data_IF_036524794541
#
_entry.id   IF_036524794541
#
_cell.length_a   1.000
_cell.length_b   1.000
_cell.length_c   1.000
_cell.angle_alpha   90.00
_cell.angle_beta   90.00
_cell.angle_gamma   90.00
#
_symmetry.space_group_name_H-M   'P 1'
#
loop_
_entity.id
_entity.type
_entity.pdbx_description
1 polymer ?
#
# COMPACT_ATOMS: atom_id res chain seq x y z
N UNK A 1 7.16 -21.90 -34.38
CA UNK A 1 7.32 -20.80 -34.59
C UNK A 1 6.37 -19.82 -33.76
N UNK A 2 5.02 -20.02 -33.70
CA UNK A 2 3.84 -19.33 -33.68
C UNK A 2 4.28 -19.21 -31.85
N UNK A 3 4.59 -20.30 -31.13
CA UNK A 3 4.82 -20.86 -29.81
C UNK A 3 6.30 -19.66 -28.94
N UNK A 4 6.63 -19.79 -30.02
CA UNK A 4 8.34 -18.99 -29.83
C UNK A 4 8.00 -17.11 -29.79
N UNK A 5 7.38 -16.88 -30.88
CA UNK A 5 6.46 -15.44 -31.06
C UNK A 5 5.58 -15.36 -29.79
N UNK A 6 5.56 -16.06 -29.40
CA UNK A 6 3.97 -15.26 -28.15
C UNK A 6 5.15 -15.88 -27.11
N UNK A 7 5.75 -16.81 -26.47
CA UNK A 7 7.27 -16.60 -25.17
C UNK A 7 7.79 -15.32 -25.51
N UNK A 8 8.42 -15.06 -26.53
CA UNK A 8 9.29 -13.79 -27.01
C UNK A 8 8.64 -12.33 -26.57
N UNK A 9 7.41 -12.49 -27.50
CA UNK A 9 6.17 -11.04 -26.98
C UNK A 9 5.91 -11.41 -25.26
N UNK A 10 5.58 -12.20 -24.80
CA UNK A 10 5.34 -11.99 -22.93
C UNK A 10 6.61 -12.20 -22.78
N UNK A 11 7.84 -12.51 -23.10
CA UNK A 11 9.39 -11.94 -22.23
C UNK A 11 9.69 -10.50 -22.41
N UNK A 12 9.30 -10.30 -23.89
CA UNK A 12 9.66 -8.54 -23.81
C UNK A 12 8.71 -7.58 -23.40
N UNK A 13 7.31 -7.97 -22.78
CA UNK A 13 6.35 -7.56 -22.08
C UNK A 13 6.85 -7.27 -20.80
N UNK A 14 7.32 -8.25 -20.07
CA UNK A 14 7.92 -8.11 -18.86
C UNK A 14 9.28 -7.50 -18.52
N UNK A 15 10.15 -8.18 -19.47
CA UNK A 15 11.59 -7.68 -19.06
C UNK A 15 12.06 -6.59 -19.90
N UNK A 16 11.41 -5.92 -20.53
CA UNK A 16 11.40 -4.18 -20.71
C UNK A 16 11.71 -3.98 -19.66
N UNK A 17 10.21 -3.40 -19.00
CA UNK A 17 9.92 -2.58 -17.80
C UNK A 17 10.91 -2.88 -16.71
N UNK A 18 10.88 -4.68 -16.28
CA UNK A 18 11.99 -5.00 -15.44
C UNK A 18 13.44 -3.94 -15.45
N UNK A 19 13.59 -4.78 -16.42
CA UNK A 19 15.03 -3.98 -16.82
C UNK A 19 15.27 -2.42 -16.52
N UNK A 20 14.25 -1.53 -17.42
CA UNK A 20 14.58 -0.18 -16.84
C UNK A 20 14.58 -0.10 -15.61
N UNK A 21 13.24 -0.24 -14.78
CA UNK A 21 12.83 -0.39 -13.29
C UNK A 21 14.33 -0.62 -12.39
N UNK A 22 14.96 -2.22 -12.42
CA UNK A 22 15.76 -2.20 -11.72
C UNK A 22 17.19 -1.63 -12.14
N UNK A 23 17.52 -1.46 -13.46
CA UNK A 23 18.63 -0.54 -14.22
C UNK A 23 18.79 0.81 -13.34
N UNK A 24 17.66 1.43 -13.36
CA UNK A 24 17.83 3.01 -12.92
C UNK A 24 17.45 2.90 -11.57
N UNK A 25 17.16 2.09 -10.68
CA UNK A 25 16.55 1.68 -9.49
C UNK A 25 18.43 2.18 -8.92
N UNK A 26 19.59 1.34 -8.80
CA UNK A 26 21.17 1.36 -8.27
C UNK A 26 21.20 3.12 -8.53
N UNK A 27 21.03 4.05 -9.60
CA UNK A 27 21.44 5.57 -10.12
C UNK A 27 20.36 6.44 -8.84
N UNK A 28 19.09 5.92 -8.82
CA UNK A 28 18.66 6.43 -7.99
C UNK A 28 18.41 6.20 -6.65
N UNK A 29 18.88 5.53 -6.02
CA UNK A 29 19.68 5.12 -5.06
C UNK A 29 20.43 6.19 -4.54
N UNK A 30 21.52 5.82 -5.44
CA UNK A 30 23.47 6.28 -5.29
C UNK A 30 22.73 7.83 -4.93
N UNK A 31 21.92 8.78 -5.96
CA UNK A 31 21.93 9.96 -6.15
C UNK A 31 20.94 10.48 -4.75
N UNK A 32 20.00 9.49 -4.42
CA UNK A 32 19.34 10.02 -3.01
C UNK A 32 20.29 9.72 -1.92
N UNK A 33 21.30 8.66 -2.10
CA UNK A 33 22.38 8.88 -0.99
C UNK A 33 22.82 9.47 -0.63
N UNK A 34 23.34 10.61 -2.02
CA UNK A 34 24.64 11.38 -1.87
C UNK A 34 23.66 12.36 -1.27
N UNK A 35 22.08 12.82 -1.87
CA UNK A 35 21.38 14.19 -1.34
C UNK A 35 21.44 14.04 0.57
N UNK A 36 20.97 12.56 0.55
CA UNK A 36 20.66 12.50 2.29
C UNK A 36 21.97 12.44 2.86
N UNK A 37 23.16 12.64 2.37
CA UNK A 37 24.58 13.33 3.14
C UNK A 37 24.59 14.64 2.97
N UNK A 38 24.39 15.18 1.77
CA UNK A 38 24.21 16.70 1.84
C UNK A 38 23.23 17.48 3.04
N UNK A 39 22.11 16.68 2.77
CA UNK A 39 20.95 17.61 3.82
C UNK A 39 21.49 17.32 5.04
N UNK A 40 21.96 16.64 5.74
CA UNK A 40 22.26 16.38 7.00
C UNK A 40 22.51 17.82 7.66
N UNK A 41 23.18 18.74 6.89
CA UNK A 41 23.07 20.04 7.36
C UNK A 41 21.85 21.01 7.41
N UNK A 42 20.95 20.71 6.45
CA UNK A 42 19.59 21.65 6.13
C UNK A 42 18.55 21.01 7.15
N UNK A 43 18.05 22.31 7.47
CA UNK A 43 16.66 21.92 7.53
C UNK A 43 15.36 21.11 7.39
N UNK A 44 14.98 20.33 8.10
CA UNK A 44 14.15 19.12 8.05
C UNK A 44 13.53 19.12 7.26
N UNK A 45 12.40 19.87 6.59
CA UNK A 45 11.52 20.68 5.91
C UNK A 45 12.11 20.73 4.54
N UNK A 46 13.45 20.87 4.19
CA UNK A 46 13.97 21.07 2.92
C UNK A 46 14.27 19.67 2.69
N UNK A 47 14.61 19.13 3.70
CA UNK A 47 15.26 17.74 3.58
C UNK A 47 13.73 16.70 2.61
N UNK A 48 12.84 16.89 3.29
CA UNK A 48 11.36 15.94 3.30
C UNK A 48 11.03 16.53 2.01
N UNK A 49 10.85 17.76 1.61
CA UNK A 49 10.57 18.17 0.16
C UNK A 49 11.31 18.58 -1.11
N UNK A 50 12.58 17.89 -0.82
CA UNK A 50 13.20 17.31 -2.16
C UNK A 50 13.28 16.34 -2.08
N UNK A 51 13.51 15.28 -0.82
CA UNK A 51 12.90 13.51 -0.87
C UNK A 51 11.59 13.38 -1.48
N UNK A 52 11.00 14.39 -1.45
CA UNK A 52 9.30 13.33 -1.85
C UNK A 52 9.09 14.44 -3.24
N UNK A 53 9.97 15.05 -3.49
CA UNK A 53 10.34 15.35 -5.02
C UNK A 53 10.79 14.12 -5.60
N UNK A 54 11.77 14.02 -5.31
CA UNK A 54 12.85 12.06 -5.98
C UNK A 54 11.70 11.38 -5.80
N UNK A 55 11.28 10.71 -4.73
CA UNK A 55 10.44 10.00 -4.45
C UNK A 55 9.43 9.83 -5.93
N UNK A 56 8.66 11.14 -6.21
CA UNK A 56 7.59 11.33 -6.98
C UNK A 56 8.43 10.52 -8.26
N UNK A 57 9.51 11.50 -8.70
CA UNK A 57 9.80 11.61 -10.13
C UNK A 57 10.14 9.64 -10.61
N UNK A 58 11.10 9.66 -9.32
CA UNK A 58 10.92 7.70 -9.82
C UNK A 58 10.13 6.84 -10.07
N UNK A 59 8.86 6.99 -8.76
CA UNK A 59 7.77 6.32 -8.56
C UNK A 59 6.96 6.34 -9.90
N UNK A 60 7.12 7.57 -10.45
CA UNK A 60 6.27 8.21 -11.87
C UNK A 60 6.69 7.23 -13.07
N UNK A 61 7.67 6.79 -12.93
CA UNK A 61 8.55 6.22 -13.95
C UNK A 61 8.20 4.45 -13.82
N UNK A 62 7.89 4.24 -12.71
CA UNK A 62 7.38 3.21 -11.97
C UNK A 62 5.68 3.10 -12.38
N UNK A 63 4.95 3.68 -12.43
CA UNK A 63 3.67 3.87 -12.55
C UNK A 63 3.38 3.89 -13.86
N UNK A 64 4.56 4.65 -15.16
CA UNK A 64 4.13 4.49 -16.00
C UNK A 64 4.10 3.47 -16.63
N UNK A 65 4.70 2.49 -16.22
CA UNK A 65 5.20 0.77 -16.72
C UNK A 65 3.85 0.50 -16.23
N UNK A 66 3.46 0.16 -15.27
CA UNK A 66 2.22 -0.33 -14.22
C UNK A 66 0.69 -0.02 -15.09
N UNK A 67 0.83 1.70 -15.23
CA UNK A 67 -0.84 1.68 -15.95
C UNK A 67 -0.72 2.14 -17.44
N UNK A 68 0.04 2.59 -18.16
CA UNK A 68 0.51 3.43 -19.55
C UNK A 68 1.20 2.18 -19.76
N UNK A 69 2.08 1.19 -19.89
CA UNK A 69 2.63 0.77 -20.80
C UNK A 69 1.90 -0.60 -20.89
N UNK A 70 1.04 -1.18 -20.09
CA UNK A 70 0.40 -2.14 -19.52
C UNK A 70 -0.66 -2.24 -20.20
N UNK A 71 -1.06 -0.79 -20.15
CA UNK A 71 -2.65 -0.34 -21.15
C UNK A 71 -4.15 -1.11 -20.18
N UNK A 72 -3.23 -1.46 -18.46
CA UNK A 72 -4.44 -1.70 -18.02
C UNK A 72 -5.28 -0.25 -16.98
N UNK A 73 -6.93 -1.05 -17.39
CA UNK A 73 -7.92 0.07 -16.85
C UNK A 73 -8.06 0.10 -15.64
N UNK A 74 -7.78 1.24 -15.02
CA UNK A 74 -8.09 1.42 -13.77
C UNK A 74 -9.61 2.26 -13.58
N UNK A 75 -10.64 1.73 -12.44
CA UNK A 75 -11.79 1.93 -12.55
C UNK A 75 -12.26 2.03 -10.75
N UNK A 76 -12.22 3.54 -11.16
CA UNK A 76 -12.54 3.97 -9.95
C UNK A 76 -14.13 4.23 -9.24
N UNK A 77 -14.77 3.80 -8.62
CA UNK A 77 -15.68 4.14 -7.85
C UNK A 77 -15.77 5.09 -6.69
N UNK A 78 -16.68 6.35 -6.65
CA UNK A 78 -16.67 7.42 -5.67
C UNK A 78 -15.85 7.83 -5.84
N UNK A 79 -15.41 8.91 -5.50
CA UNK A 79 -15.11 10.49 -6.00
C UNK A 79 -13.68 10.62 -4.65
N UNK A 80 -12.62 10.55 -6.19
CA UNK A 80 -11.13 11.00 -5.41
C UNK A 80 -10.82 12.45 -4.96
N UNK A 81 -10.52 12.89 -3.95
CA UNK A 81 -10.56 14.77 -3.54
C UNK A 81 -9.17 15.10 -4.31
N UNK A 82 -9.92 16.24 -5.00
CA UNK A 82 -8.41 17.00 -5.78
C UNK A 82 -7.67 17.57 -5.07
N UNK A 83 -8.07 17.78 -3.69
CA UNK A 83 -6.71 18.78 -3.01
C UNK A 83 -6.05 17.94 -1.99
N UNK A 84 -4.47 17.80 -1.82
CA UNK A 84 -3.35 16.69 -0.87
C UNK A 84 -4.34 17.20 0.41
N UNK A 85 -4.30 15.98 1.07
CA UNK A 85 -4.28 15.52 2.00
C UNK A 85 -3.51 14.50 3.14
N UNK A 86 -3.93 15.10 4.67
CA UNK A 86 -3.10 14.06 5.28
C UNK A 86 -3.80 13.03 5.92
N UNK A 87 -3.25 11.72 5.27
CA UNK A 87 -4.32 10.46 5.51
C UNK A 87 -3.82 9.02 5.57
N UNK A 88 -4.74 8.23 6.17
CA UNK A 88 -4.23 7.26 6.17
C UNK A 88 -5.08 6.40 5.20
N UNK A 89 -4.32 5.62 4.77
CA UNK A 89 -5.32 4.96 3.47
C UNK A 89 -5.27 3.47 4.00
N UNK A 90 -6.06 2.70 3.96
CA UNK A 90 -6.94 1.58 4.49
C UNK A 90 -6.83 0.97 2.89
N UNK A 91 -6.93 -0.29 2.81
CA UNK A 91 -7.43 -1.14 1.86
C UNK A 91 -7.08 -2.54 2.05
N UNK A 92 -7.86 -3.63 1.39
CA UNK A 92 -7.37 -4.69 1.45
C UNK A 92 -6.35 -5.54 0.97
N UNK A 93 -5.77 -6.55 0.73
CA UNK A 93 -4.30 -6.55 0.45
C UNK A 93 -4.58 -8.34 -0.22
N UNK A 94 -4.58 -8.04 -1.28
CA UNK A 94 -4.23 -9.61 -2.45
C UNK A 94 -3.26 -9.69 -2.85
N UNK A 95 -2.42 -8.56 -2.89
CA UNK A 95 -0.88 -9.22 -3.95
C UNK A 95 -0.05 -8.16 -3.95
N UNK A 96 0.97 -8.37 -4.64
CA UNK A 96 2.37 -7.82 -4.46
C UNK A 96 1.93 -5.89 -5.46
N UNK A 97 1.57 -6.17 -6.23
CA UNK A 97 0.86 -4.97 -6.43
C UNK A 97 -0.09 -3.82 -6.18
N UNK A 98 -0.62 -4.56 -4.64
CA UNK A 98 -1.30 -3.37 -4.20
C UNK A 98 -0.97 -2.40 -3.97
N UNK A 99 0.16 -2.31 -3.43
CA UNK A 99 1.00 -0.67 -3.28
C UNK A 99 1.09 0.15 -4.49
N UNK A 100 1.04 -0.56 -5.91
CA UNK A 100 1.25 0.19 -7.32
C UNK A 100 -0.30 0.89 -7.04
N UNK A 101 -1.27 0.47 -6.62
CA UNK A 101 -2.55 0.93 -6.81
C UNK A 101 -2.66 2.07 -5.85
N UNK A 102 -2.35 2.30 -4.60
CA UNK A 102 -2.25 3.30 -3.27
C UNK A 102 -1.17 4.38 -4.39
N UNK A 103 -0.08 3.82 -4.95
CA UNK A 103 0.59 5.22 -5.53
C UNK A 103 0.04 5.62 -7.01
N UNK A 104 -1.10 4.87 -7.29
CA UNK A 104 -2.02 5.46 -8.55
C UNK A 104 -2.66 5.69 -8.21
N UNK A 105 -3.38 6.09 -6.90
CA UNK A 105 -4.09 6.54 -6.37
C UNK A 105 -3.35 7.90 -5.86
N UNK A 106 -2.73 8.48 -5.40
CA UNK A 106 -1.83 9.30 -4.78
C UNK A 106 -1.52 10.19 -5.86
N UNK A 107 -1.17 9.78 -7.15
CA UNK A 107 -0.52 10.74 -8.13
C UNK A 107 -1.45 11.44 -8.83
N UNK A 108 -2.82 11.14 -8.61
CA UNK A 108 -3.98 11.55 -9.16
C UNK A 108 -4.77 12.51 -8.03
N UNK A 109 -4.29 12.85 -6.56
CA UNK A 109 -4.28 13.78 -5.75
C UNK A 109 -2.90 14.67 -5.85
N UNK A 110 -1.66 14.34 -6.77
CA UNK A 110 -0.19 15.03 -6.45
C UNK A 110 0.35 14.77 -5.24
N UNK A 111 -0.05 13.74 -4.67
CA UNK A 111 0.38 13.25 -3.35
C UNK A 111 1.33 12.10 -3.48
N UNK A 112 1.90 11.66 -4.62
CA UNK A 112 2.90 10.52 -4.22
C UNK A 112 4.18 10.70 -4.14
N UNK A 113 4.42 12.00 -3.52
CA UNK A 113 6.04 11.76 -2.89
C UNK A 113 5.24 11.67 -0.97
N UNK A 114 4.07 12.04 -0.94
CA UNK A 114 3.81 11.74 0.15
C UNK A 114 3.75 10.67 0.69
N UNK A 115 3.92 9.29 -0.18
CA UNK A 115 3.55 7.98 0.38
C UNK A 115 4.38 7.55 1.15
N UNK A 116 3.48 7.38 2.48
CA UNK A 116 4.40 6.26 3.26
C UNK A 116 4.15 4.99 3.22
N UNK A 117 4.75 3.95 3.68
CA UNK A 117 3.84 2.18 3.91
C UNK A 117 4.38 2.20 5.33
N UNK A 118 3.29 0.89 5.90
CA UNK A 118 4.04 0.48 7.30
C UNK A 118 4.33 -1.13 6.50
N UNK A 119 5.46 -1.83 6.83
CA UNK A 119 6.35 -2.36 5.99
C UNK A 119 6.09 -3.36 6.95
N UNK A 120 6.22 -4.93 6.48
CA UNK A 120 6.88 -5.70 7.15
C UNK A 120 8.39 -6.09 7.36
N UNK A 121 8.26 -6.16 8.70
CA UNK A 121 9.90 -5.81 9.71
C UNK A 121 11.45 -6.03 8.51
N UNK A 122 10.73 -8.01 8.28
CA UNK A 122 11.71 -8.53 7.25
C UNK A 122 11.70 -7.71 5.83
N UNK A 123 11.58 -7.05 5.57
CA UNK A 123 11.93 -5.80 4.43
C UNK A 123 12.98 -4.70 4.83
N UNK A 124 13.56 -4.25 5.88
CA UNK A 124 14.15 -3.56 6.15
C UNK A 124 15.54 -4.30 5.79
N UNK A 125 15.92 -5.58 5.73
CA UNK A 125 17.15 -6.28 4.89
C UNK A 125 17.66 -6.20 3.98
N UNK A 126 16.52 -6.03 3.16
CA UNK A 126 16.81 -5.81 1.71
C UNK A 126 17.60 -4.67 0.84
N UNK A 127 18.54 -4.89 0.36
CA UNK A 127 19.63 -4.01 0.14
C UNK A 127 19.07 -3.13 0.15
N UNK A 128 19.92 -1.50 -0.02
CA UNK A 128 19.65 -0.09 -0.29
C UNK A 128 17.64 0.06 0.40
N UNK A 129 17.48 -0.86 -0.56
CA UNK A 129 15.70 -0.84 -0.38
C UNK A 129 15.09 -0.49 0.83
N UNK A 130 15.78 -1.44 2.17
CA UNK A 130 15.34 -1.52 3.45
C UNK A 130 15.69 -0.06 4.25
N UNK A 131 17.03 0.64 3.53
CA UNK A 131 17.48 2.15 4.48
C UNK A 131 16.51 2.90 3.71
N UNK A 132 16.70 2.88 2.31
CA UNK A 132 15.62 4.32 1.90
C UNK A 132 14.33 4.48 2.39
N UNK A 133 13.18 3.41 2.38
CA UNK A 133 12.16 3.02 2.85
C UNK A 133 12.02 3.51 4.27
N UNK A 134 13.13 3.45 5.22
CA UNK A 134 13.23 3.85 6.58
C UNK A 134 13.42 5.43 6.70
N UNK A 135 14.23 6.14 5.41
CA UNK A 135 14.83 7.55 5.60
C UNK A 135 13.49 7.87 5.12
N UNK A 136 12.73 7.49 4.29
CA UNK A 136 11.44 8.20 3.13
C UNK A 136 10.23 8.30 3.84
N UNK A 137 10.31 7.63 5.33
CA UNK A 137 9.26 7.60 6.50
C UNK A 137 8.52 6.25 6.92
N UNK A 138 9.25 4.95 5.82
CA UNK A 138 8.48 3.95 5.71
C UNK A 138 8.47 3.53 7.73
N UNK A 139 7.07 2.79 7.85
CA UNK A 139 7.45 1.95 8.86
C UNK A 139 7.22 0.54 9.24
N UNK A 140 8.59 -0.28 9.69
CA UNK A 140 8.75 -1.43 9.70
C UNK A 140 8.20 -1.92 11.19
N UNK A 141 7.31 -2.87 10.74
CA UNK A 141 5.98 -3.25 11.69
C UNK A 141 6.68 -5.10 11.93
N UNK A 142 6.60 -5.77 13.11
CA UNK A 142 6.71 -6.85 13.01
C UNK A 142 5.28 -7.31 13.51
N UNK A 143 4.75 -8.33 12.52
CA UNK A 143 3.47 -8.88 12.76
C UNK A 143 2.76 -10.12 13.78
N UNK A 144 3.73 -9.71 14.94
CA UNK A 144 3.27 -11.22 16.15
C UNK A 144 3.14 -10.28 17.04
N UNK A 145 3.34 -11.05 18.51
CA UNK A 145 2.92 -10.43 19.99
C UNK A 145 4.21 -9.43 20.25
N UNK A 146 5.00 -9.20 19.44
CA UNK A 146 6.53 -8.44 19.65
C UNK A 146 6.05 -6.90 18.73
N UNK A 147 4.94 -6.59 18.30
CA UNK A 147 4.77 -5.59 17.57
C UNK A 147 5.28 -4.22 18.26
N UNK A 148 6.10 -3.28 18.34
CA UNK A 148 6.36 -2.15 18.73
C UNK A 148 5.70 -0.70 18.76
N UNK A 149 4.61 -0.67 19.26
CA UNK A 149 4.03 0.62 19.32
C UNK A 149 4.40 1.66 19.44
N UNK A 150 5.13 1.73 20.59
CA UNK A 150 5.89 2.63 21.12
C UNK A 150 7.04 2.86 20.04
N UNK A 151 7.48 2.51 19.23
CA UNK A 151 8.49 2.85 18.27
C UNK A 151 7.71 3.46 17.31
N UNK A 152 6.49 2.99 16.70
CA UNK A 152 5.73 3.27 15.37
C UNK A 152 5.18 4.39 16.45
N UNK A 153 4.56 4.63 17.19
CA UNK A 153 4.00 6.15 17.14
C UNK A 153 4.93 6.90 17.52
N UNK A 154 6.24 6.78 17.97
CA UNK A 154 7.26 8.16 18.16
C UNK A 154 7.68 8.31 16.69
N UNK A 155 8.08 6.94 15.69
CA UNK A 155 8.21 7.82 14.29
C UNK A 155 7.33 8.59 13.90
N UNK A 156 6.22 8.10 14.23
CA UNK A 156 4.50 8.94 13.10
C UNK A 156 4.63 10.21 13.80
N UNK A 157 5.00 10.59 15.09
CA UNK A 157 4.65 12.13 15.94
C UNK A 157 5.72 12.56 15.15
N UNK A 158 7.51 12.05 15.44
CA UNK A 158 8.14 12.86 14.38
C UNK A 158 8.04 13.31 13.00
N UNK A 159 7.46 12.56 12.42
CA UNK A 159 6.58 13.37 10.58
C UNK A 159 6.08 14.12 11.14
N UNK A 160 5.36 14.18 11.65
CA UNK A 160 4.13 14.77 12.18
C UNK A 160 4.33 16.34 12.78
N UNK A 161 5.23 16.31 13.42
CA UNK A 161 6.03 17.42 14.55
C UNK A 161 7.00 18.37 13.43
N UNK A 162 7.50 17.25 12.50
CA UNK A 162 8.22 18.03 11.21
C UNK A 162 7.27 18.94 10.44
N UNK A 163 5.95 18.94 10.52
CA UNK A 163 4.93 19.33 9.55
C UNK A 163 4.88 18.44 7.87
N UNK A 164 5.45 17.08 8.08
CA UNK A 164 5.20 16.51 6.83
C UNK A 164 4.44 15.54 6.05
N UNK A 165 4.15 16.14 5.06
CA UNK A 165 3.00 15.45 4.19
C UNK A 165 2.80 14.19 4.64
N UNK A 166 1.93 13.72 4.83
CA UNK A 166 1.51 12.30 4.90
C UNK A 166 0.57 11.03 4.00
N UNK A 167 0.45 10.51 3.46
CA UNK A 167 -0.28 9.48 2.79
C UNK A 167 -0.09 7.83 3.15
N UNK A 168 -0.15 7.45 4.64
CA UNK A 168 0.34 6.61 5.23
C UNK A 168 -0.46 5.12 4.76
N UNK A 169 -0.06 4.24 3.67
CA UNK A 169 -0.79 3.03 3.60
C UNK A 169 -0.74 2.12 4.43
N UNK A 170 -1.59 1.54 4.65
CA UNK A 170 -1.41 0.29 5.74
C UNK A 170 -2.90 -0.81 5.08
N UNK A 171 -2.12 -1.83 4.81
CA UNK A 171 -3.10 -3.13 4.73
C UNK A 171 -3.20 -3.89 6.34
N UNK A 172 -4.84 -3.51 6.76
CA UNK A 172 -5.01 -3.84 7.69
C UNK A 172 -4.58 -5.50 8.46
N UNK A 173 -5.28 -6.22 7.14
CA UNK A 173 -4.81 -7.97 7.22
C UNK A 173 -3.58 -8.37 7.59
N UNK A 174 -2.76 -7.61 7.45
CA UNK A 174 -1.31 -8.06 7.82
C UNK A 174 -0.68 -9.17 7.50
N UNK A 175 -1.41 -9.61 5.89
CA UNK A 175 -0.22 -10.36 4.83
C UNK A 175 -1.39 -10.49 4.35
N UNK A 176 -1.10 -11.07 3.09
CA UNK A 176 -2.23 -10.84 1.92
C UNK A 176 -2.83 -12.60 2.06
N UNK A 177 -4.51 -12.09 1.55
CA UNK A 177 -5.24 -12.78 0.85
C UNK A 177 -4.92 -13.77 -0.14
N UNK A 178 -4.48 -14.77 0.24
CA UNK A 178 -4.51 -15.71 -1.01
C UNK A 178 -5.42 -17.39 -1.03
N UNK A 179 -6.25 -17.39 -1.93
CA UNK A 179 -7.16 -18.45 -2.12
C UNK A 179 -6.45 -20.17 -1.91
N UNK A 180 -5.68 -19.78 -1.75
CA UNK A 180 -4.36 -20.92 -1.87
C UNK A 180 -4.18 -21.06 -0.48
N UNK A 181 -3.51 -20.65 0.29
CA UNK A 181 -2.86 -20.24 1.29
C UNK A 181 -4.41 -20.48 2.80
N UNK A 182 -5.26 -22.24 2.53
CA UNK A 182 -6.44 -22.07 3.38
C UNK A 182 -6.00 -22.53 4.73
N UNK A 183 -5.05 -22.54 5.33
CA UNK A 183 -4.32 -22.54 6.98
C UNK A 183 -4.44 -21.33 7.04
N UNK A 184 -3.82 -19.93 6.36
CA UNK A 184 -3.95 -18.63 6.46
C UNK A 184 -5.67 -18.09 6.33
N UNK A 185 -6.50 -18.53 5.99
CA UNK A 185 -7.68 -18.07 6.02
C UNK A 185 -8.11 -18.81 7.10
N UNK A 186 -8.14 -20.13 7.13
CA UNK A 186 -8.65 -20.80 8.36
C UNK A 186 -8.18 -20.44 9.73
N UNK A 187 -6.95 -19.25 10.09
CA UNK A 187 -6.63 -19.17 11.00
C UNK A 187 -7.05 -17.14 11.49
N UNK A 188 -7.64 -16.99 10.06
CA UNK A 188 -8.05 -15.78 9.95
C UNK A 188 -9.82 -15.66 10.27
N UNK A 189 -10.54 -16.84 10.01
CA UNK A 189 -11.74 -17.67 10.28
C UNK A 189 -12.15 -17.47 11.54
N UNK A 190 -11.30 -18.23 12.67
CA UNK A 190 -10.99 -18.75 13.84
C UNK A 190 -10.64 -17.56 14.51
N UNK A 191 -10.04 -16.47 14.53
CA UNK A 191 -9.87 -15.26 14.94
C UNK A 191 -10.59 -14.72 15.20
N UNK A 192 -11.42 -14.18 13.74
CA UNK A 192 -13.31 -13.76 13.56
C UNK A 192 -14.18 -14.04 14.60
N UNK A 193 -14.21 -15.42 14.29
CA UNK A 193 -15.01 -16.03 15.38
C UNK A 193 -15.02 -16.11 17.12
N UNK A 194 -13.57 -16.41 17.19
CA UNK A 194 -13.31 -16.10 18.78
C UNK A 194 -13.68 -14.44 19.43
N UNK A 195 -13.03 -13.53 18.55
CA UNK A 195 -13.79 -12.33 18.83
C UNK A 195 -15.22 -11.92 18.70
N UNK A 196 -16.24 -12.61 18.17
CA UNK A 196 -17.43 -12.53 18.05
C UNK A 196 -17.29 -11.54 16.85
N UNK A 197 -17.12 -11.95 16.25
CA UNK A 197 -17.22 -10.75 14.97
C UNK A 197 -17.26 -11.90 13.26
N UNK A 198 -17.88 -11.09 12.10
CA UNK A 198 -18.20 -11.86 11.61
C UNK A 198 -17.32 -12.25 10.54
N UNK A 199 -17.66 -13.91 10.15
CA UNK A 199 -16.33 -14.53 9.54
C UNK A 199 -16.64 -13.97 7.95
N UNK A 200 -15.15 -13.57 7.62
CA UNK A 200 -14.81 -13.06 6.38
C UNK A 200 -14.18 -14.41 5.57
N UNK A 201 -15.06 -13.67 3.92
CA UNK A 201 -14.36 -15.64 3.26
C UNK A 201 -13.86 -14.67 2.14
N UNK A 202 -13.53 -13.37 1.53
CA UNK A 202 -12.66 -12.70 0.61
C UNK A 202 -11.64 -11.94 0.64
N UNK A 203 -11.50 -11.65 2.35
CA UNK A 203 -10.60 -11.02 2.97
C UNK A 203 -10.64 -11.27 4.09
N UNK A 204 -9.25 -10.79 4.83
CA UNK A 204 -8.79 -11.58 6.58
C UNK A 204 -9.28 -10.44 7.17
N UNK A 205 -9.26 -11.07 8.28
CA UNK A 205 -9.79 -10.13 9.42
C UNK A 205 -8.78 -9.24 9.80
N UNK A 206 -9.31 -8.33 10.05
CA UNK A 206 -8.29 -6.94 9.96
C UNK A 206 -7.26 -6.64 11.30
N UNK A 207 -6.09 -6.31 11.66
CA UNK A 207 -5.86 -6.42 12.69
C UNK A 207 -5.47 -4.56 12.94
N UNK A 208 -5.94 -4.05 13.76
CA UNK A 208 -6.34 -2.79 14.35
C UNK A 208 -5.12 -2.39 15.14
N UNK A 209 -4.04 -2.35 15.63
CA UNK A 209 -2.98 -2.60 16.32
C UNK A 209 -2.35 -1.02 15.30
N UNK A 210 -1.50 -1.44 13.93
CA UNK A 210 -0.95 -0.15 13.35
C UNK A 210 -1.90 0.66 12.76
N UNK A 211 -3.03 0.65 12.15
CA UNK A 211 -4.02 1.70 12.24
C UNK A 211 -4.38 2.66 13.40
N UNK A 212 -4.83 1.54 14.56
CA UNK A 212 -5.16 2.83 15.38
C UNK A 212 -3.80 3.33 16.08
N UNK A 213 -2.56 3.35 16.06
CA UNK A 213 -1.11 3.87 16.63
C UNK A 213 -0.91 4.56 15.66
N UNK A 214 -1.78 4.98 13.91
CA UNK A 214 -1.36 5.93 13.47
C UNK A 214 -2.45 6.97 13.77
N UNK A 215 -3.43 6.55 13.91
CA UNK A 215 -4.65 7.85 14.30
C UNK A 215 -4.40 8.24 15.25
N UNK A 216 -3.70 7.69 16.63
CA UNK A 216 -3.10 8.54 17.46
C UNK A 216 -1.98 9.50 17.68
N UNK A 217 -0.78 8.74 17.20
CA UNK A 217 0.00 9.20 16.94
C UNK A 217 0.06 10.71 15.84
N UNK A 218 -0.72 10.99 15.06
CA UNK A 218 -1.08 11.81 13.83
C UNK A 218 -2.21 12.52 14.30
N UNK A 219 -2.57 12.79 15.40
CA UNK A 219 -3.65 13.20 15.76
C UNK A 219 -3.62 14.59 15.51
N UNK A 220 -5.00 15.14 15.01
CA UNK A 220 -4.36 16.75 14.96
C UNK A 220 -3.69 17.22 13.47
N UNK A 221 -3.12 16.22 12.62
CA UNK A 221 -2.42 16.05 11.71
C UNK A 221 -2.92 15.33 10.26
N UNK A 222 -4.03 14.84 10.55
CA UNK A 222 -4.79 13.95 10.23
C UNK A 222 -6.46 14.76 9.50
N UNK A 223 -6.33 14.59 8.15
CA UNK A 223 -7.59 15.16 7.55
C UNK A 223 -8.68 14.26 7.00
N UNK A 224 -8.31 13.65 6.64
CA UNK A 224 -9.31 11.93 6.47
C UNK A 224 -8.25 10.73 6.84
N UNK A 225 -9.49 9.20 6.45
CA UNK A 225 -9.13 7.94 6.37
C UNK A 225 -9.68 7.77 4.88
N UNK A 226 -8.72 7.04 3.87
CA UNK A 226 -9.19 6.77 2.88
C UNK A 226 -9.24 5.61 2.80
N UNK A 227 -10.88 4.70 2.78
CA UNK A 227 -10.98 3.19 2.86
C UNK A 227 -11.28 3.07 1.61
N UNK A 228 -10.31 1.60 0.74
CA UNK A 228 -10.45 1.48 -0.41
C UNK A 228 -10.27 -0.06 -0.07
N UNK A 229 -11.18 -0.41 -1.41
CA UNK A 229 -11.51 -1.47 -1.88
C UNK A 229 -10.66 -2.17 -3.28
N UNK A 230 -9.67 -2.77 -3.33
CA UNK A 230 -9.49 -3.52 -4.64
C UNK A 230 -9.78 -4.78 -5.38
N UNK A 231 -10.41 -4.97 -6.22
CA UNK A 231 -10.47 -6.07 -7.06
C UNK A 231 -9.93 -5.87 -7.73
N UNK A 232 -9.70 -7.28 -8.50
CA UNK A 232 -8.60 -7.46 -9.83
C UNK A 232 -9.67 -8.59 -10.60
N UNK A 233 -10.24 -8.10 -12.08
CA UNK A 233 -10.67 -8.98 -12.94
C UNK A 233 -10.13 -9.98 -13.54
N UNK A 234 -10.75 -10.86 -13.42
CA UNK A 234 -10.57 -12.54 -13.89
C UNK A 234 -10.15 -12.98 -12.57
N UNK A 235 -10.11 -12.94 -11.41
CA UNK A 235 -9.93 -13.19 -9.97
C UNK A 235 -11.10 -14.53 -9.78
N UNK A 236 -12.33 -14.01 -9.98
CA UNK A 236 -13.29 -14.70 -9.52
C UNK A 236 -14.14 -15.69 -11.27
N UNK A 237 -13.73 -16.67 -11.44
CA UNK A 237 -14.41 -17.74 -12.38
C UNK A 237 -16.02 -17.67 -12.59
N UNK A 238 -16.36 -17.85 -13.44
CA UNK A 238 -18.04 -18.40 -14.09
C UNK A 238 -18.47 -18.93 -12.65
N UNK A 239 -17.88 -20.04 -11.88
CA UNK A 239 -18.18 -20.90 -10.68
C UNK A 239 -17.95 -20.27 -9.62
N UNK A 240 -17.79 -18.87 -9.66
CA UNK A 240 -17.67 -18.69 -8.33
C UNK A 240 -16.60 -19.29 -7.60
N UNK A 241 -15.31 -19.82 -8.05
CA UNK A 241 -14.29 -20.02 -7.47
C UNK A 241 -13.24 -18.95 -7.84
N UNK A 242 -12.70 -18.44 -6.64
CA UNK A 242 -11.65 -17.43 -6.39
C UNK A 242 -10.06 -17.80 -6.99
N UNK A 243 -9.06 -16.88 -7.57
CA UNK A 243 -8.26 -17.15 -8.17
C UNK A 243 -7.52 -16.65 -7.30
N UNK A 244 -6.03 -16.41 -7.01
CA UNK A 244 -5.09 -15.63 -6.79
C UNK A 244 -5.18 -14.67 -7.62
N UNK A 245 -4.40 -13.19 -6.78
CA UNK A 245 -4.77 -12.04 -7.65
C UNK A 245 -3.50 -11.66 -8.56
N UNK A 246 -3.03 -11.03 -9.61
CA UNK A 246 -2.29 -11.28 -10.31
C UNK A 246 -0.91 -10.89 -9.53
N UNK A 247 0.56 -11.87 -9.77
CA UNK A 247 1.63 -11.31 -9.37
C UNK A 247 1.64 -10.00 -9.90
N UNK A 248 3.19 -9.64 -9.79
CA UNK A 248 3.76 -8.11 -10.48
C UNK A 248 4.30 -8.50 -12.25
N UNK A 249 5.17 -10.02 -12.38
CA UNK A 249 5.06 -10.09 -13.83
C UNK A 249 3.69 -10.21 -14.65
N UNK A 250 2.77 -10.68 -13.64
CA UNK A 250 1.53 -11.10 -14.59
C UNK A 250 0.57 -9.67 -14.86
N UNK A 251 0.85 -9.07 -13.95
CA UNK A 251 0.12 -7.67 -13.94
C UNK A 251 1.03 -7.04 -15.04
N UNK A 252 2.19 -7.02 -15.31
CA UNK A 252 3.56 -6.26 -16.57
C UNK A 252 2.74 -6.59 -18.08
N UNK A 253 2.40 -8.00 -18.09
CA UNK A 253 1.83 -8.89 -18.88
C UNK A 253 0.75 -8.52 -19.32
N UNK A 254 -0.37 -7.74 -18.23
CA UNK A 254 -1.46 -7.63 -18.93
C UNK A 254 -2.58 -8.88 -18.48
N UNK A 255 -2.31 -10.12 -18.00
CA UNK A 255 -3.35 -10.62 -17.33
C UNK A 255 -4.65 -10.26 -16.84
N UNK A 256 -4.37 -9.09 -16.32
CA UNK A 256 -5.48 -8.69 -15.68
C UNK A 256 -5.79 -7.44 -16.21
N UNK A 257 -6.76 -7.16 -16.79
CA UNK A 257 -7.06 -6.17 -17.99
C UNK A 257 -8.16 -4.98 -17.49
N UNK A 258 -8.23 -5.14 -16.04
CA UNK A 258 -8.69 -4.12 -14.96
C UNK A 258 -8.93 -4.73 -13.69
N UNK A 259 -8.69 -3.66 -13.43
CA UNK A 259 -9.01 -3.25 -11.81
C UNK A 259 -9.73 -2.10 -11.23
N UNK A 260 -10.89 -2.66 -10.31
CA UNK A 260 -11.73 -2.23 -9.80
C UNK A 260 -11.48 -1.75 -8.32
N UNK A 261 -11.52 -0.32 -8.30
CA UNK A 261 -11.36 0.55 -6.97
C UNK A 261 -12.58 1.28 -6.40
N UNK A 262 -13.21 0.48 -5.36
CA UNK A 262 -13.93 1.60 -4.78
C UNK A 262 -13.49 2.22 -3.57
N UNK A 263 -13.31 3.67 -3.49
CA UNK A 263 -12.54 5.42 -3.27
C UNK A 263 -13.45 5.62 -2.39
N UNK A 264 -13.20 5.50 -0.73
CA UNK A 264 -14.67 6.22 0.07
C UNK A 264 -13.37 7.39 0.78
N UNK A 265 -13.88 8.39 0.91
CA UNK A 265 -13.12 9.04 2.21
C UNK A 265 -13.76 9.30 2.94
N UNK A 266 -13.72 9.10 4.40
CA UNK A 266 -14.46 8.92 5.80
C UNK A 266 -13.42 10.40 6.35
N UNK A 267 -14.29 11.29 7.38
CA UNK A 267 -13.81 12.04 7.79
C UNK A 267 -13.15 11.81 8.74
N UNK A 268 -12.05 12.64 9.88
CA UNK A 268 -10.94 11.74 10.89
C UNK A 268 -12.48 11.98 12.49
N UNK A 269 -13.49 13.11 12.20
CA UNK A 269 -14.09 12.52 13.06
C UNK A 269 -15.67 11.83 13.40
N UNK A 270 -15.72 11.09 12.06
CA UNK A 270 -16.54 9.97 12.16
C UNK A 270 -15.87 8.98 12.65
N UNK A 271 -14.73 8.68 12.70
CA UNK A 271 -13.73 7.38 13.10
C UNK A 271 -13.75 7.33 14.67
N UNK A 272 -14.64 6.59 15.06
CA UNK A 272 -14.84 5.97 16.94
C UNK A 272 -13.33 6.45 17.57
N UNK A 273 -12.84 6.62 18.54
CA UNK A 273 -11.68 6.98 19.08
C UNK A 273 -11.48 5.87 20.18
N UNK A 274 -12.31 5.48 20.17
CA UNK A 274 -12.34 4.44 21.61
C UNK A 274 -11.99 3.14 21.10
N UNK A 275 -10.84 2.30 21.55
CA UNK A 275 -10.03 0.95 21.11
C UNK A 275 -11.21 0.05 20.57
N UNK A 276 -12.47 -0.10 21.67
CA UNK A 276 -13.59 -1.04 21.37
C UNK A 276 -14.19 -0.69 19.98
N UNK A 277 -14.92 0.17 19.57
CA UNK A 277 -15.64 0.95 19.11
C UNK A 277 -15.04 1.19 17.77
N UNK A 278 -13.11 1.67 17.66
CA UNK A 278 -12.45 1.80 16.35
C UNK A 278 -11.99 0.44 16.14
N UNK A 279 -12.51 -1.24 16.49
CA UNK A 279 -12.07 -2.59 16.11
C UNK A 279 -12.95 -2.48 15.39
N UNK A 280 -14.41 -2.61 15.95
CA UNK A 280 -15.56 -3.27 15.41
C UNK A 280 -16.22 -2.34 14.08
N UNK A 281 -15.63 -1.09 14.14
CA UNK A 281 -15.59 0.05 12.92
C UNK A 281 -14.84 -0.79 11.94
N UNK A 282 -13.57 -1.00 12.42
CA UNK A 282 -12.52 -1.63 11.06
C UNK A 282 -13.07 -3.03 10.51
N UNK A 283 -13.31 -4.06 11.24
CA UNK A 283 -14.52 -4.58 11.23
C UNK A 283 -15.43 -4.59 9.96
N UNK A 284 -16.64 -3.77 10.37
CA UNK A 284 -17.50 -3.38 9.49
C UNK A 284 -17.29 -3.01 7.90
N UNK A 285 -15.85 -2.16 8.54
CA UNK A 285 -15.42 -2.05 6.56
C UNK A 285 -14.96 -2.95 5.81
N UNK A 286 -14.28 -3.49 6.48
CA UNK A 286 -13.88 -5.46 5.61
C UNK A 286 -15.12 -6.04 5.59
N UNK A 287 -16.19 -5.86 6.40
CA UNK A 287 -17.57 -6.62 6.28
C UNK A 287 -17.79 -6.44 4.43
N UNK A 288 -17.81 -4.61 4.46
CA UNK A 288 -18.43 -4.05 3.25
C UNK A 288 -17.62 -4.77 2.25
N UNK A 289 -15.83 -4.80 2.09
CA UNK A 289 -14.92 -5.16 1.23
C UNK A 289 -15.02 -6.71 1.36
N UNK A 290 -15.72 -7.48 1.83
CA UNK A 290 -16.02 -8.80 1.59
C UNK A 290 -16.96 -9.08 0.75
N UNK A 291 -18.02 -8.61 0.45
CA UNK A 291 -19.26 -8.52 -0.16
C UNK A 291 -18.89 -8.27 -1.87
#
# INVERSE_FOLDING_TARGET
MLLSLVVHTYSLRYWFPATIMLGTAPAYLLSWGVWRLLSTVLPTRVYHTLDDRLYCIYQSMVLFFFENYTGVEIIVYGDIPKKKENVIYLSNHQCTADWIIADMLAIRQSALGHVRYVLKDGLKWLPLYGWYFSQHGGIYVKRSSKFNEKAMKKKLQRQTEAGAPMYLVIFPEGTRYNPELRSVIADSQAFAQKEGFAVLKHTLTPRMKASRVALEAMQGHLDAVYDITVAYEGTLNRNSHRKPAPSMPEFLCKECPRVHIHFERVDIKEIPPEPMFFRRWLHQRFELKDR
#
